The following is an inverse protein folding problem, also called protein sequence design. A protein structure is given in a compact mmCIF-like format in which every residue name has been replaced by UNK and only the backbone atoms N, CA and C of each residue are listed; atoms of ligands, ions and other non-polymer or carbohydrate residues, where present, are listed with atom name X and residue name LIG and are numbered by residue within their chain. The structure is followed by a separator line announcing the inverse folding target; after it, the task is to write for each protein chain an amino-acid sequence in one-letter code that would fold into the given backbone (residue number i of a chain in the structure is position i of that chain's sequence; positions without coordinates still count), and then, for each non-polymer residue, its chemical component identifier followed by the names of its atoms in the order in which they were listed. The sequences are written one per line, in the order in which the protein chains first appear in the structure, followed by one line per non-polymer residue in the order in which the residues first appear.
data_IF_505598995480
#
_entry.id   IF_505598995480
#
_cell.length_a   1.000
_cell.length_b   1.000
_cell.length_c   1.000
_cell.angle_alpha   90.00
_cell.angle_beta   90.00
_cell.angle_gamma   90.00
#
_symmetry.space_group_name_H-M   'P 1'
#
loop_
_entity.id
_entity.type
_entity.pdbx_description
1 polymer ?
#
# COMPACT_ATOMS: atom_id res chain seq x y z
N UNK A 1 15.70 18.66 -18.30
CA UNK A 1 15.61 17.22 -19.27
C UNK A 1 15.52 17.36 -20.10
N UNK A 2 16.57 16.57 -21.12
CA UNK A 2 16.98 16.06 -22.63
C UNK A 2 15.77 15.66 -23.17
N UNK A 3 14.93 16.10 -23.89
CA UNK A 3 13.60 15.71 -24.63
C UNK A 3 13.95 14.09 -25.13
N UNK A 4 12.95 12.79 -24.60
CA UNK A 4 13.06 11.86 -24.96
C UNK A 4 11.93 11.96 -26.73
N UNK A 5 12.51 11.60 -27.57
CA UNK A 5 11.84 11.38 -28.80
C UNK A 5 10.85 10.86 -28.73
N UNK A 6 9.28 10.72 -29.84
CA UNK A 6 8.65 10.30 -29.70
C UNK A 6 8.68 8.93 -29.87
N UNK A 7 8.33 7.62 -29.74
CA UNK A 7 8.38 6.60 -30.35
C UNK A 7 7.24 7.05 -31.60
N UNK A 8 7.53 6.82 -32.74
CA UNK A 8 7.72 7.13 -34.01
C UNK A 8 6.52 6.10 -34.35
N UNK A 9 5.36 6.61 -34.08
CA UNK A 9 3.74 5.77 -34.41
C UNK A 9 3.79 5.10 -35.70
N UNK A 10 4.52 3.57 -36.22
CA UNK A 10 4.30 3.17 -37.45
C UNK A 10 2.63 2.87 -37.94
N UNK A 11 2.84 3.62 -38.80
CA UNK A 11 1.50 4.19 -39.69
C UNK A 11 1.00 2.60 -39.54
N UNK A 12 -0.81 2.72 -39.15
CA UNK A 12 -1.80 1.75 -39.18
C UNK A 12 -2.34 1.30 -41.06
N UNK A 13 -1.63 -0.01 -40.66
CA UNK A 13 -2.07 -1.38 -41.89
C UNK A 13 -3.61 -1.57 -40.71
N UNK A 14 -4.50 -1.43 -41.75
CA UNK A 14 -5.96 -2.11 -41.77
C UNK A 14 -5.50 -3.63 -41.57
N UNK A 15 -5.72 -4.70 -40.26
CA UNK A 15 -6.20 -5.77 -40.45
C UNK A 15 -6.91 -6.15 -40.47
N UNK A 16 -7.95 -6.94 -41.39
CA UNK A 16 -9.61 -7.42 -41.07
C UNK A 16 -9.33 -7.59 -39.44
N UNK A 17 -10.26 -7.15 -38.85
CA UNK A 17 -11.02 -7.88 -37.43
C UNK A 17 -12.19 -9.04 -38.46
N UNK A 18 -11.66 -10.34 -38.00
CA UNK A 18 -12.67 -10.92 -37.86
C UNK A 18 -13.16 -11.19 -36.44
N UNK A 19 -14.65 -10.66 -36.51
CA UNK A 19 -15.60 -11.01 -35.14
C UNK A 19 -15.13 -12.53 -34.99
N UNK A 20 -14.64 -12.69 -33.52
CA UNK A 20 -14.95 -14.12 -32.95
C UNK A 20 -15.70 -13.56 -32.00
N UNK A 21 -17.09 -14.76 -31.71
CA UNK A 21 -18.38 -14.35 -30.94
C UNK A 21 -17.51 -14.07 -29.43
N UNK A 22 -18.35 -13.21 -28.55
CA UNK A 22 -18.04 -13.17 -27.47
C UNK A 22 -18.61 -14.80 -26.59
N UNK A 23 -17.35 -15.30 -25.61
CA UNK A 23 -17.85 -15.66 -24.35
C UNK A 23 -16.76 -16.97 -23.50
N UNK A 24 -15.90 -16.68 -24.20
CA UNK A 24 -14.25 -17.35 -23.64
C UNK A 24 -13.12 -16.13 -23.11
N UNK A 25 -12.98 -15.93 -21.88
CA UNK A 25 -11.87 -15.04 -21.84
C UNK A 25 -10.47 -15.50 -21.86
N UNK A 26 -9.76 -15.27 -22.77
CA UNK A 26 -8.50 -15.73 -22.88
C UNK A 26 -7.43 -16.11 -21.51
N UNK A 27 -6.45 -16.75 -21.61
CA UNK A 27 -5.36 -17.14 -20.91
C UNK A 27 -5.10 -16.26 -19.96
N UNK A 28 -4.52 -15.12 -20.77
CA UNK A 28 -3.70 -13.67 -20.39
C UNK A 28 -4.79 -13.03 -19.62
N UNK A 29 -6.08 -12.92 -19.95
CA UNK A 29 -7.01 -11.51 -18.98
C UNK A 29 -7.33 -12.81 -17.90
N UNK A 30 -7.26 -14.08 -17.37
CA UNK A 30 -7.75 -15.01 -16.44
C UNK A 30 -6.68 -15.18 -15.34
N UNK A 31 -5.48 -14.90 -15.80
CA UNK A 31 -4.25 -14.77 -15.69
C UNK A 31 -3.65 -13.49 -14.50
N UNK A 32 -3.98 -12.35 -15.01
CA UNK A 32 -4.40 -11.06 -14.87
C UNK A 32 -5.23 -10.48 -14.13
N UNK A 33 -6.44 -11.11 -13.68
CA UNK A 33 -7.44 -10.86 -12.81
C UNK A 33 -7.12 -12.15 -12.24
N UNK A 34 -6.26 -13.53 -12.38
CA UNK A 34 -6.22 -13.96 -10.51
C UNK A 34 -4.87 -13.45 -9.71
N UNK A 35 -3.71 -13.12 -10.50
CA UNK A 35 -2.65 -12.38 -9.87
C UNK A 35 -3.11 -10.94 -9.41
N UNK A 36 -3.76 -10.28 -9.57
CA UNK A 36 -4.53 -9.03 -9.55
C UNK A 36 -3.37 -8.28 -8.03
N UNK A 37 -3.52 -9.36 -7.42
CA UNK A 37 -3.18 -8.83 -6.16
C UNK A 37 -1.58 -8.44 -5.89
N UNK A 38 -0.78 -9.42 -6.55
CA UNK A 38 0.48 -8.57 -7.01
C UNK A 38 0.70 -7.46 -7.77
N UNK A 39 -0.05 -7.17 -8.63
CA UNK A 39 0.10 -6.49 -9.46
C UNK A 39 -0.56 -4.95 -8.10
N UNK A 40 -1.73 -4.93 -7.27
CA UNK A 40 -1.65 -4.52 -6.60
C UNK A 40 -0.03 -3.78 -5.22
N UNK A 41 -0.13 -5.65 -5.16
CA UNK A 41 1.73 -4.95 -4.06
C UNK A 41 2.44 -4.48 -5.05
N UNK A 42 2.80 -4.41 -6.38
CA UNK A 42 3.69 -3.94 -7.15
C UNK A 42 3.39 -2.44 -6.91
N UNK A 43 2.03 -1.31 -7.33
CA UNK A 43 1.70 -0.46 -7.20
C UNK A 43 2.07 0.17 -5.61
N UNK A 44 2.14 -0.47 -4.66
CA UNK A 44 2.58 -0.23 -3.63
C UNK A 44 4.14 -0.47 -3.02
N UNK A 45 4.61 -0.95 -3.53
CA UNK A 45 6.15 -1.02 -3.39
C UNK A 45 6.95 0.47 -3.06
N UNK A 46 7.89 0.22 -1.71
CA UNK A 46 8.07 2.06 -1.65
C UNK A 46 8.55 2.63 -2.95
N UNK A 47 9.24 1.97 -4.08
CA UNK A 47 10.16 2.52 -4.98
C UNK A 47 8.76 3.02 -5.89
N UNK A 48 8.18 2.33 -6.42
CA UNK A 48 6.50 2.76 -7.12
C UNK A 48 5.93 3.95 -6.20
N UNK A 49 5.58 3.48 -5.31
CA UNK A 49 4.80 5.24 -4.24
C UNK A 49 6.04 5.94 -4.71
N UNK A 50 6.71 5.84 -4.42
CA UNK A 50 7.84 7.60 -4.63
C UNK A 50 7.62 8.12 -5.80
N UNK A 51 7.78 6.99 -6.78
CA UNK A 51 7.86 7.38 -8.07
C UNK A 51 6.49 8.15 -8.66
N UNK A 52 5.55 7.54 -8.16
CA UNK A 52 4.32 7.98 -8.95
C UNK A 52 3.81 9.25 -8.03
N UNK A 53 4.41 9.64 -6.66
CA UNK A 53 4.61 10.88 -5.67
C UNK A 53 5.32 11.90 -6.16
N UNK A 54 6.38 11.68 -7.28
CA UNK A 54 7.13 12.47 -7.31
C UNK A 54 8.54 12.86 -6.87
N UNK A 55 8.38 12.51 -5.71
CA UNK A 55 9.41 12.63 -4.51
C UNK A 55 10.49 11.59 -4.30
N UNK A 56 10.46 10.38 -5.24
CA UNK A 56 11.77 9.31 -5.67
C UNK A 56 12.94 10.29 -6.06
N UNK A 57 13.88 9.85 -5.20
CA UNK A 57 15.48 10.44 -5.34
C UNK A 57 15.99 10.46 -6.83
N UNK A 58 16.47 10.66 -7.47
CA UNK A 58 17.06 10.83 -8.91
C UNK A 58 18.33 9.48 -8.79
N UNK A 59 19.11 9.44 -7.94
CA UNK A 59 19.69 8.66 -8.19
C UNK A 59 19.09 7.00 -7.98
N UNK A 60 18.03 7.11 -6.78
CA UNK A 60 17.28 5.41 -6.81
C UNK A 60 16.67 5.29 -8.29
N UNK A 61 16.15 6.44 -9.08
CA UNK A 61 15.70 6.45 -10.30
C UNK A 61 16.46 6.13 -11.14
N UNK A 62 17.86 6.57 -11.63
CA UNK A 62 18.89 6.31 -11.92
C UNK A 62 19.61 4.66 -11.81
N UNK A 63 19.38 4.05 -11.10
CA UNK A 63 20.03 2.83 -10.68
C UNK A 63 18.92 1.89 -10.67
N UNK A 64 17.31 2.14 -10.91
CA UNK A 64 16.45 1.47 -11.19
C UNK A 64 16.47 1.22 -12.81
N UNK A 65 17.08 2.24 -13.72
CA UNK A 65 17.22 2.31 -15.20
C UNK A 65 18.53 2.18 -15.79
N UNK A 66 19.75 1.79 -14.65
CA UNK A 66 20.80 0.64 -14.94
C UNK A 66 20.63 -0.67 -14.87
N UNK A 67 19.54 -1.33 -13.79
CA UNK A 67 19.58 -2.06 -13.93
C UNK A 67 18.56 -2.68 -15.00
N UNK A 68 17.52 -2.28 -15.33
CA UNK A 68 16.12 -2.04 -16.33
C UNK A 68 17.18 -2.33 -17.28
N UNK A 69 17.89 -2.04 -17.82
CA UNK A 69 19.35 -2.08 -18.94
C UNK A 69 19.45 -3.24 -19.00
N UNK A 70 19.51 -4.49 -17.99
CA UNK A 70 20.15 -6.03 -18.33
C UNK A 70 19.35 -6.74 -18.38
N UNK A 71 17.46 -6.14 -17.92
CA UNK A 71 16.44 -6.96 -17.72
C UNK A 71 15.82 -7.01 -19.59
N UNK A 72 15.84 -5.63 -20.04
CA UNK A 72 15.73 -5.57 -21.52
C UNK A 72 16.67 -6.29 -22.52
N UNK A 73 18.24 -6.62 -22.10
CA UNK A 73 18.76 -7.52 -23.00
C UNK A 73 18.23 -8.36 -22.91
N UNK A 74 17.93 -9.15 -21.62
CA UNK A 74 17.45 -10.64 -21.37
C UNK A 74 16.09 -10.81 -21.94
N UNK A 75 15.00 -9.96 -21.91
CA UNK A 75 14.19 -9.91 -22.74
C UNK A 75 14.04 -10.08 -24.26
N UNK A 76 15.34 -8.89 -24.54
CA UNK A 76 15.41 -9.25 -26.36
C UNK A 76 15.64 -10.79 -27.41
N UNK A 77 16.96 -11.32 -25.88
CA UNK A 77 17.04 -12.47 -25.98
C UNK A 77 16.47 -13.64 -25.73
N UNK A 78 15.19 -13.41 -24.79
CA UNK A 78 13.97 -14.58 -24.16
C UNK A 78 13.17 -14.22 -26.11
N UNK A 79 12.67 -13.60 -26.38
CA UNK A 79 11.85 -13.05 -27.60
C UNK A 79 12.45 -13.54 -28.77
N UNK A 80 14.27 -13.71 -29.29
CA UNK A 80 14.74 -14.46 -29.86
C UNK A 80 14.64 -15.86 -29.78
N UNK A 81 14.53 -16.21 -28.71
CA UNK A 81 14.39 -17.79 -28.45
C UNK A 81 13.11 -17.88 -28.74
N UNK A 82 12.19 -17.50 -28.24
CA UNK A 82 10.62 -17.55 -28.45
C UNK A 82 10.33 -17.41 -29.89
N UNK A 83 11.16 -16.50 -30.43
CA UNK A 83 10.53 -16.57 -32.16
C UNK A 83 11.46 -18.14 -33.03
N UNK A 84 12.42 -18.53 -32.39
CA UNK A 84 13.07 -19.79 -33.12
C UNK A 84 12.56 -20.90 -32.50
N UNK A 85 11.82 -20.71 -31.81
CA UNK A 85 10.72 -22.10 -31.37
C UNK A 85 9.27 -21.92 -31.46
N UNK A 86 8.64 -20.80 -32.27
CA UNK A 86 7.47 -20.86 -32.70
C UNK A 86 7.47 -21.19 -34.08
N UNK A 87 6.50 -22.40 -34.03
CA UNK A 87 6.09 -23.00 -36.02
C UNK A 87 5.12 -22.22 -36.91
N UNK A 88 4.59 -21.37 -36.07
CA UNK A 88 3.58 -20.72 -36.87
C UNK A 88 4.20 -19.36 -37.68
N UNK A 89 4.07 -18.66 -38.69
CA UNK A 89 5.03 -17.78 -39.60
C UNK A 89 4.34 -16.25 -38.24
N UNK A 90 3.13 -16.32 -38.50
CA UNK A 90 2.51 -14.85 -38.17
C UNK A 90 3.05 -14.72 -36.60
N UNK A 91 3.20 -15.54 -35.56
CA UNK A 91 3.81 -15.85 -34.31
C UNK A 91 5.11 -15.55 -34.02
N UNK A 92 5.60 -16.01 -35.23
CA UNK A 92 7.40 -15.21 -35.44
C UNK A 92 7.34 -13.93 -35.75
N UNK A 93 6.48 -13.32 -36.67
CA UNK A 93 6.27 -11.86 -37.10
C UNK A 93 6.10 -11.35 -35.61
N UNK A 94 4.94 -11.61 -35.33
CA UNK A 94 4.76 -10.70 -34.10
C UNK A 94 5.95 -10.65 -33.17
N UNK A 95 6.29 -11.78 -32.75
CA UNK A 95 7.35 -11.82 -31.65
C UNK A 95 8.55 -11.47 -32.67
N UNK A 96 8.77 -10.82 -33.65
CA UNK A 96 10.08 -10.00 -34.11
C UNK A 96 9.74 -8.63 -33.82
N UNK A 97 8.50 -8.60 -33.90
CA UNK A 97 7.59 -7.28 -33.67
C UNK A 97 7.92 -6.73 -32.23
N UNK A 98 7.34 -7.43 -31.21
CA UNK A 98 7.95 -7.17 -29.77
C UNK A 98 9.45 -6.89 -29.33
N UNK A 99 10.28 -8.34 -29.91
CA UNK A 99 11.63 -7.97 -29.83
C UNK A 99 12.35 -6.82 -30.39
N UNK A 100 11.75 -5.90 -31.37
CA UNK A 100 12.17 -4.85 -32.43
C UNK A 100 11.73 -4.03 -31.11
N UNK A 101 10.41 -3.81 -30.63
CA UNK A 101 10.24 -2.71 -29.55
C UNK A 101 11.22 -2.39 -28.03
N UNK A 102 11.35 -3.67 -27.49
CA UNK A 102 12.34 -3.87 -26.55
C UNK A 102 14.12 -3.55 -27.13
N UNK A 103 14.33 -3.84 -28.57
CA UNK A 103 15.50 -3.20 -28.65
C UNK A 103 15.90 -1.56 -29.03
N UNK A 104 14.69 -1.01 -29.61
CA UNK A 104 14.64 0.33 -29.33
C UNK A 104 14.13 1.26 -28.27
N UNK A 105 13.54 0.33 -27.05
CA UNK A 105 13.76 0.81 -25.72
C UNK A 105 15.25 0.80 -25.04
N UNK A 106 16.02 -0.44 -25.23
CA UNK A 106 17.32 -0.49 -25.23
C UNK A 106 18.40 0.56 -25.19
N UNK A 107 18.54 1.07 -26.84
CA UNK A 107 19.12 1.66 -27.22
C UNK A 107 18.93 3.11 -26.69
N UNK A 108 17.73 3.43 -26.15
CA UNK A 108 17.02 5.07 -25.54
C UNK A 108 17.71 4.78 -24.24
N UNK A 109 17.63 3.71 -23.56
CA UNK A 109 17.92 3.63 -21.55
C UNK A 109 19.58 3.83 -22.40
N UNK A 110 20.27 2.74 -22.92
CA UNK A 110 21.91 3.38 -23.16
C UNK A 110 22.42 4.63 -23.57
N UNK A 111 21.71 5.37 -24.32
CA UNK A 111 21.97 6.70 -24.26
C UNK A 111 21.64 7.44 -23.32
N UNK A 112 20.66 7.38 -22.76
CA UNK A 112 20.19 7.89 -21.07
C UNK A 112 21.55 7.29 -20.43
N UNK A 113 21.56 6.51 -19.91
CA UNK A 113 22.46 5.97 -18.61
C UNK A 113 24.18 6.30 -19.20
N UNK A 114 24.56 6.75 -20.53
CA UNK A 114 25.64 7.07 -20.77
C UNK A 114 25.84 8.90 -20.93
N UNK A 115 24.66 9.80 -21.20
CA UNK A 115 24.61 10.64 -20.53
C UNK A 115 24.72 11.42 -19.07
N UNK A 116 24.43 10.13 -18.00
CA UNK A 116 24.54 10.49 -16.33
C UNK A 116 25.57 10.20 -16.63
N UNK A 117 26.40 9.77 -16.99
CA UNK A 117 28.23 9.32 -16.68
C UNK A 117 27.92 7.92 -16.11
N UNK A 118 27.20 7.05 -16.07
CA UNK A 118 27.07 5.72 -15.55
C UNK A 118 27.05 4.93 -17.24
N UNK A 119 28.39 3.96 -16.84
CA UNK A 119 29.05 3.53 -17.96
C UNK A 119 28.21 2.34 -17.21
N UNK A 120 27.24 1.50 -18.16
CA UNK A 120 27.06 0.28 -18.07
C UNK A 120 27.56 -1.26 -18.14
N UNK A 121 28.64 -0.81 -18.99
CA UNK A 121 30.03 -1.87 -18.82
C UNK A 121 31.24 -1.70 -17.84
N UNK A 122 31.20 -0.42 -16.88
CA UNK A 122 32.39 -0.55 -15.80
C UNK A 122 31.92 -0.24 -14.53
N UNK A 123 30.59 -0.29 -14.30
CA UNK A 123 30.24 0.34 -12.85
C UNK A 123 28.50 -0.06 -12.48
N UNK A 124 28.32 -1.65 -12.21
CA UNK A 124 27.04 -1.74 -10.85
C UNK A 124 27.28 -3.77 -11.05
N UNK A 125 27.91 -3.75 -9.70
CA UNK A 125 27.15 -5.22 -9.15
C UNK A 125 25.53 -5.41 -9.67
N UNK A 126 25.25 -6.05 -10.73
CA UNK A 126 23.71 -6.62 -11.24
C UNK A 126 23.41 -7.14 -9.45
N UNK A 127 22.43 -6.37 -8.96
CA UNK A 127 21.63 -6.71 -7.96
C UNK A 127 20.96 -8.14 -8.02
N UNK A 128 20.88 -8.90 -7.27
CA UNK A 128 20.52 -10.10 -6.84
C UNK A 128 19.09 -10.65 -7.42
N UNK A 129 18.15 -9.47 -7.07
CA UNK A 129 16.75 -9.42 -7.76
C UNK A 129 16.72 -9.46 -9.52
N UNK A 130 17.51 -8.47 -9.91
CA UNK A 130 17.65 -8.24 -11.16
C UNK A 130 18.05 -9.46 -11.87
N UNK A 131 19.52 -10.64 -11.47
CA UNK A 131 19.81 -11.45 -11.65
C UNK A 131 19.03 -12.60 -11.74
N UNK A 132 18.08 -12.67 -10.54
CA UNK A 132 16.96 -14.27 -10.19
C UNK A 132 16.23 -13.92 -11.28
N UNK A 133 15.55 -12.89 -11.82
CA UNK A 133 14.84 -12.70 -12.53
C UNK A 133 15.35 -13.03 -14.31
N UNK A 134 16.44 -12.41 -14.50
CA UNK A 134 17.03 -12.57 -16.52
C UNK A 134 17.29 -14.23 -15.86
N UNK A 135 17.49 -14.42 -14.86
CA UNK A 135 18.01 -16.20 -15.07
C UNK A 135 16.98 -17.13 -15.40
N UNK A 136 15.60 -16.64 -14.55
CA UNK A 136 14.51 -17.47 -14.45
C UNK A 136 13.81 -16.99 -16.24
N UNK A 137 14.11 -16.27 -16.83
CA UNK A 137 13.48 -16.01 -18.23
C UNK A 137 14.34 -16.50 -19.18
N UNK A 138 15.47 -16.46 -18.99
CA UNK A 138 16.66 -17.24 -19.82
C UNK A 138 16.37 -18.59 -19.89
N UNK A 139 16.09 -19.21 -18.28
CA UNK A 139 16.13 -20.49 -18.21
C UNK A 139 15.05 -21.06 -18.92
N UNK A 140 13.87 -20.38 -18.46
CA UNK A 140 12.36 -20.34 -19.56
C UNK A 140 11.92 -20.81 -20.96
N UNK A 141 12.94 -19.61 -21.46
CA UNK A 141 13.55 -19.59 -22.85
C UNK A 141 14.11 -20.60 -23.73
N UNK A 142 15.20 -20.74 -22.66
CA UNK A 142 15.97 -22.13 -23.45
C UNK A 142 14.95 -23.20 -23.25
N UNK A 143 13.96 -23.61 -22.59
CA UNK A 143 13.42 -24.77 -22.73
C UNK A 143 13.67 -25.41 -21.18
N UNK A 144 14.40 -24.99 -19.87
CA UNK A 144 14.88 -25.41 -18.45
C UNK A 144 13.73 -25.08 -18.08
N UNK A 145 12.31 -25.13 -17.98
CA UNK A 145 11.15 -25.44 -16.83
C UNK A 145 10.98 -26.53 -15.98
N UNK A 146 10.89 -26.19 -14.97
CA UNK A 146 10.55 -27.12 -14.12
C UNK A 146 9.64 -28.25 -13.90
N UNK A 147 9.81 -29.56 -14.18
CA UNK A 147 8.35 -30.27 -13.92
C UNK A 147 8.68 -30.78 -15.99
N UNK A 148 9.26 -30.30 -16.67
CA UNK A 148 9.22 -30.31 -18.49
C UNK A 148 10.50 -30.60 -18.75
N UNK A 149 10.65 -31.97 -19.40
CA UNK A 149 12.16 -32.19 -20.06
C UNK A 149 12.15 -31.27 -21.23
N UNK A 150 13.32 -30.84 -21.03
CA UNK A 150 13.80 -29.49 -22.30
C UNK A 150 13.77 -30.13 -23.47
N UNK A 151 13.51 -29.63 -24.46
CA UNK A 151 13.49 -30.06 -25.89
C UNK A 151 14.79 -30.56 -26.33
N UNK A 152 14.53 -31.63 -26.80
CA UNK A 152 16.44 -32.39 -27.22
C UNK A 152 16.34 -31.78 -28.07
N UNK A 153 17.98 -32.50 -28.81
CA UNK A 153 17.95 -32.03 -30.64
C UNK A 153 16.78 -32.67 -31.65
N UNK A 154 16.19 -33.59 -31.28
CA UNK A 154 15.27 -34.26 -31.87
C UNK A 154 13.54 -33.82 -31.45
N UNK A 155 13.43 -32.65 -30.54
CA UNK A 155 12.12 -32.06 -30.15
C UNK A 155 11.52 -31.53 -31.87
N UNK A 156 10.40 -31.76 -31.63
CA UNK A 156 8.88 -31.63 -32.65
C UNK A 156 8.73 -30.39 -32.40
N UNK A 157 8.58 -29.84 -33.95
CA UNK A 157 7.88 -28.06 -34.02
C UNK A 157 6.62 -27.74 -32.96
N UNK A 158 6.09 -29.11 -32.51
CA UNK A 158 5.44 -29.10 -31.35
C UNK A 158 5.70 -28.40 -30.30
N UNK A 159 6.44 -29.65 -29.90
CA UNK A 159 7.46 -28.96 -28.70
C UNK A 159 8.55 -27.99 -28.76
N UNK A 160 8.88 -27.28 -29.81
CA UNK A 160 9.10 -25.70 -29.41
C UNK A 160 8.23 -25.09 -29.35
N UNK A 161 7.12 -25.19 -30.02
CA UNK A 161 6.33 -23.93 -29.79
C UNK A 161 5.84 -23.95 -28.35
N UNK A 162 5.60 -24.74 -27.68
CA UNK A 162 5.63 -25.08 -25.91
C UNK A 162 6.01 -24.41 -25.43
N UNK A 163 7.66 -24.13 -25.76
CA UNK A 163 8.80 -23.30 -25.11
C UNK A 163 8.60 -21.82 -24.95
N UNK A 164 8.28 -21.36 -26.65
CA UNK A 164 7.34 -19.79 -26.79
C UNK A 164 6.22 -19.56 -26.49
N UNK A 165 5.14 -20.53 -26.25
CA UNK A 165 4.15 -19.93 -25.14
C UNK A 165 4.64 -20.06 -23.67
N UNK A 166 5.59 -20.95 -22.94
CA UNK A 166 6.08 -20.72 -21.63
C UNK A 166 6.70 -19.08 -21.72
N UNK A 167 7.42 -19.52 -22.60
CA UNK A 167 8.24 -17.93 -22.47
C UNK A 167 7.30 -16.71 -22.47
N UNK A 168 6.03 -16.64 -23.70
CA UNK A 168 5.40 -15.25 -23.26
C UNK A 168 4.65 -15.56 -22.07
N UNK A 169 4.08 -16.65 -21.33
CA UNK A 169 3.92 -16.73 -19.87
C UNK A 169 4.62 -15.93 -18.98
N UNK A 170 5.86 -16.18 -19.08
CA UNK A 170 7.16 -15.55 -18.59
C UNK A 170 6.99 -13.84 -18.67
N UNK A 171 6.87 -13.54 -19.87
CA UNK A 171 7.08 -12.23 -19.96
C UNK A 171 5.65 -11.56 -20.38
N UNK A 172 4.65 -11.79 -20.32
CA UNK A 172 3.30 -11.38 -20.38
C UNK A 172 2.80 -10.12 -18.87
N UNK A 173 3.06 -11.18 -17.78
CA UNK A 173 3.00 -10.15 -16.87
C UNK A 173 3.73 -8.69 -17.09
N UNK A 174 5.05 -8.61 -16.92
CA UNK A 174 6.06 -7.38 -17.18
C UNK A 174 4.88 -6.79 -17.94
N UNK A 175 5.05 -7.15 -19.32
CA UNK A 175 4.33 -6.11 -20.00
C UNK A 175 3.37 -5.40 -19.98
N UNK A 176 2.28 -6.32 -19.46
CA UNK A 176 0.96 -5.89 -18.60
C UNK A 176 1.01 -5.03 -17.04
N UNK A 177 1.55 -4.90 -16.49
CA UNK A 177 2.01 -4.69 -14.90
C UNK A 177 2.61 -3.20 -15.15
N UNK A 178 3.45 -3.18 -16.42
CA UNK A 178 3.88 -1.58 -16.77
C UNK A 178 3.14 -0.55 -17.32
N UNK A 179 2.16 -0.90 -18.14
CA UNK A 179 1.22 -0.02 -18.98
C UNK A 179 -0.13 -0.14 -17.79
N UNK A 180 -0.58 -1.05 -16.49
CA UNK A 180 -0.99 -0.81 -15.76
C UNK A 180 -0.57 -0.05 -14.97
N UNK A 181 0.51 -0.15 -13.86
CA UNK A 181 1.27 1.24 -13.24
C UNK A 181 1.20 2.32 -13.86
N UNK A 182 1.41 2.65 -15.32
CA UNK A 182 1.92 3.96 -15.55
C UNK A 182 0.32 4.51 -16.22
N UNK A 183 -0.88 4.08 -16.70
CA UNK A 183 -2.24 4.56 -16.53
C UNK A 183 -2.51 5.10 -14.85
N UNK A 184 -2.28 4.07 -14.01
CA UNK A 184 -2.40 4.50 -12.54
C UNK A 184 -1.68 5.61 -12.10
N UNK A 185 -0.46 5.64 -12.76
CA UNK A 185 0.41 6.81 -12.44
C UNK A 185 0.21 8.33 -13.09
N UNK A 186 -0.35 7.92 -14.44
CA UNK A 186 -1.16 9.01 -15.46
C UNK A 186 -2.08 9.80 -14.61
N UNK A 187 -3.14 9.20 -14.05
CA UNK A 187 -4.24 9.77 -13.06
C UNK A 187 -4.11 10.78 -12.06
N UNK A 188 -2.43 10.20 -11.41
CA UNK A 188 -1.57 11.03 -10.59
C UNK A 188 -0.94 12.56 -10.57
N UNK A 189 -0.48 12.72 -11.75
CA UNK A 189 -0.08 13.83 -12.84
C UNK A 189 -1.06 14.35 -12.53
N UNK A 190 -0.69 15.96 -12.04
CA UNK A 190 -1.85 17.12 -12.26
C UNK A 190 -1.50 17.53 -13.67
N UNK A 191 -2.15 17.45 -14.39
CA UNK A 191 -2.10 17.85 -16.11
C UNK A 191 -1.81 19.41 -16.18
N UNK A 192 -1.75 20.48 -15.24
CA UNK A 192 -1.65 21.49 -15.15
C UNK A 192 -0.25 21.99 -14.96
N UNK A 193 0.36 21.52 -14.01
CA UNK A 193 1.89 22.20 -13.39
C UNK A 193 2.90 21.62 -13.84
N UNK A 194 3.02 20.75 -14.81
CA UNK A 194 3.87 20.55 -15.72
C UNK A 194 5.29 20.06 -14.63
N UNK A 195 4.90 19.76 -13.44
CA UNK A 195 6.05 19.94 -12.09
C UNK A 195 6.84 19.01 -11.80
N UNK A 196 6.14 17.56 -12.30
CA UNK A 196 6.36 16.28 -11.90
C UNK A 196 7.58 16.02 -12.41
N UNK A 197 8.79 15.45 -11.88
CA UNK A 197 10.03 15.03 -12.07
C UNK A 197 9.83 14.07 -13.23
N UNK A 198 9.35 12.94 -13.52
CA UNK A 198 9.20 11.37 -13.59
C UNK A 198 8.14 12.11 -15.02
N UNK A 199 7.20 12.81 -15.04
CA UNK A 199 6.10 12.92 -16.21
C UNK A 199 6.53 12.51 -17.50
N UNK A 200 7.48 12.30 -17.84
CA UNK A 200 7.73 12.23 -18.85
C UNK A 200 8.07 10.83 -19.50
N UNK A 201 8.91 9.85 -18.19
CA UNK A 201 8.85 8.71 -18.24
C UNK A 201 7.56 7.95 -18.18
N UNK A 202 6.54 8.34 -17.18
CA UNK A 202 5.24 8.17 -16.78
C UNK A 202 4.47 8.30 -18.56
N UNK A 203 4.27 9.56 -19.04
CA UNK A 203 3.97 9.77 -20.51
C UNK A 203 4.14 8.58 -21.82
N UNK A 204 5.41 7.87 -21.54
CA UNK A 204 6.33 7.07 -22.47
C UNK A 204 5.13 5.78 -21.83
N UNK A 205 5.34 5.39 -20.66
CA UNK A 205 5.29 3.95 -20.32
C UNK A 205 3.19 3.73 -20.89
N UNK A 206 2.58 5.12 -20.20
CA UNK A 206 0.96 5.31 -20.17
C UNK A 206 0.63 4.96 -21.82
N UNK A 207 1.06 5.15 -22.96
CA UNK A 207 1.10 5.49 -24.55
C UNK A 207 0.06 4.19 -24.80
N UNK A 208 -0.04 4.61 -25.87
CA UNK A 208 -0.78 3.52 -26.46
C UNK A 208 -0.04 2.58 -27.45
N UNK A 209 1.46 3.10 -27.82
CA UNK A 209 2.31 2.08 -27.56
C UNK A 209 2.55 0.94 -27.23
N UNK A 210 2.62 0.95 -25.65
CA UNK A 210 2.67 0.16 -24.67
C UNK A 210 1.52 -0.70 -24.22
N UNK A 211 0.44 0.18 -24.01
CA UNK A 211 -0.97 -1.01 -24.29
C UNK A 211 -1.13 -1.81 -25.59
N UNK A 212 -0.57 -1.26 -26.85
CA UNK A 212 -0.85 -2.22 -28.05
C UNK A 212 0.36 -3.40 -28.03
N UNK A 213 1.54 -2.99 -26.93
CA UNK A 213 2.37 -4.26 -27.10
C UNK A 213 2.12 -4.69 -25.76
N UNK A 214 1.37 -4.73 -24.75
CA UNK A 214 0.92 -5.56 -24.01
C UNK A 214 -0.16 -6.29 -24.47
N UNK A 215 -1.23 -5.81 -25.25
CA UNK A 215 -2.02 -6.45 -25.83
C UNK A 215 -1.44 -7.68 -26.89
N UNK A 216 -0.66 -7.25 -27.61
CA UNK A 216 0.13 -7.88 -28.68
C UNK A 216 0.43 -9.27 -28.23
N UNK A 217 1.36 -8.99 -26.81
CA UNK A 217 1.89 -9.92 -26.28
C UNK A 217 1.00 -11.41 -25.65
N UNK A 218 -0.11 -10.50 -24.90
CA UNK A 218 -1.70 -11.56 -24.37
C UNK A 218 -2.39 -12.04 -25.46
N UNK A 219 -2.52 -11.27 -26.33
CA UNK A 219 -2.81 -12.14 -28.17
C UNK A 219 -2.09 -13.66 -28.18
N UNK A 220 -0.90 -13.56 -28.64
CA UNK A 220 -0.11 -14.14 -28.69
C UNK A 220 0.32 -15.51 -27.89
N UNK A 221 0.00 -15.07 -26.76
CA UNK A 221 -0.30 -16.01 -25.50
C UNK A 221 -1.27 -16.62 -25.47
N UNK A 222 -2.43 -16.31 -26.15
CA UNK A 222 -3.66 -16.57 -25.76
C UNK A 222 -3.35 -17.91 -27.04
N UNK A 223 -3.55 -17.49 -28.50
CA UNK A 223 -2.88 -18.25 -29.45
C UNK A 223 -2.07 -19.17 -29.21
N UNK A 224 -1.10 -19.18 -28.59
CA UNK A 224 0.25 -20.49 -28.23
C UNK A 224 -0.07 -21.14 -27.46
N UNK A 225 -1.40 -20.79 -26.58
CA UNK A 225 -1.94 -21.42 -25.09
C UNK A 225 -2.84 -22.83 -26.16
N UNK A 226 -3.80 -22.32 -27.21
CA UNK A 226 -5.39 -23.44 -27.71
C UNK A 226 -4.80 -24.40 -27.76
N UNK A 227 -3.44 -25.49 -28.21
CA UNK A 227 -3.23 -26.23 -28.72
C UNK A 227 -2.45 -26.97 -27.05
N UNK A 228 -2.50 -26.43 -26.43
CA UNK A 228 -1.78 -27.12 -24.51
C UNK A 228 -2.44 -27.93 -23.86
N UNK A 229 -2.40 -28.86 -23.29
CA UNK A 229 -2.82 -29.61 -22.44
C UNK A 229 -3.14 -28.76 -20.71
N UNK A 230 -4.30 -29.10 -20.65
CA UNK A 230 -4.56 -28.37 -18.91
C UNK A 230 -3.33 -28.06 -17.99
N UNK A 231 -1.95 -29.50 -17.95
CA UNK A 231 -0.89 -29.52 -17.30
C UNK A 231 -0.27 -28.52 -17.54
N UNK A 232 -0.16 -28.13 -19.28
CA UNK A 232 1.13 -27.30 -19.61
C UNK A 232 0.59 -25.68 -19.37
N UNK A 233 -0.84 -25.54 -19.69
CA UNK A 233 -0.96 -24.74 -19.14
C UNK A 233 -1.26 -23.83 -17.34
N UNK A 234 -1.00 -25.26 -16.42
CA UNK A 234 -0.73 -24.84 -14.98
C UNK A 234 0.63 -24.33 -14.85
N UNK A 235 1.63 -25.02 -15.76
CA UNK A 235 2.91 -24.51 -15.96
C UNK A 235 3.16 -22.71 -16.37
N UNK A 236 2.21 -22.60 -17.28
CA UNK A 236 2.08 -21.47 -18.00
C UNK A 236 1.69 -20.08 -16.78
N UNK A 237 0.43 -20.60 -15.85
CA UNK A 237 0.25 -19.80 -14.33
C UNK A 237 1.75 -19.73 -13.26
N UNK A 238 1.92 -20.92 -13.55
CA UNK A 238 3.27 -20.92 -12.55
C UNK A 238 4.02 -19.91 -12.68
N UNK A 239 4.83 -20.12 -14.20
CA UNK A 239 5.58 -19.17 -14.88
C UNK A 239 5.06 -17.59 -14.80
N UNK A 240 3.92 -17.22 -15.16
CA UNK A 240 3.68 -16.00 -14.97
C UNK A 240 3.24 -15.46 -13.57
N UNK A 241 2.95 -16.14 -12.60
CA UNK A 241 3.17 -15.80 -11.38
C UNK A 241 4.46 -15.58 -10.44
N UNK A 242 5.11 -16.43 -10.68
CA UNK A 242 6.78 -16.45 -10.67
C UNK A 242 6.98 -15.14 -11.27
N UNK A 243 6.87 -15.05 -12.23
CA UNK A 243 7.64 -13.26 -12.67
C UNK A 243 6.93 -12.29 -11.83
N UNK A 244 5.30 -11.92 -11.61
CA UNK A 244 5.10 -10.95 -10.79
C UNK A 244 5.70 -10.76 -9.64
N UNK A 245 5.99 -11.85 -8.97
CA UNK A 245 6.67 -12.24 -7.72
C UNK A 245 8.63 -11.49 -7.55
N UNK A 246 9.14 -11.95 -8.94
CA UNK A 246 10.16 -11.28 -9.33
C UNK A 246 10.34 -10.04 -9.88
N UNK A 247 8.88 -9.53 -10.25
CA UNK A 247 8.68 -8.36 -10.45
C UNK A 247 8.39 -7.25 -9.18
N UNK A 248 7.76 -7.60 -8.27
CA UNK A 248 7.67 -7.19 -7.11
C UNK A 248 9.45 -6.94 -6.22
N UNK A 249 9.83 -8.23 -6.04
CA UNK A 249 11.34 -8.40 -5.65
C UNK A 249 11.86 -6.75 -6.60
N UNK A 250 12.14 -6.64 -7.88
CA UNK A 250 13.12 -6.30 -8.07
C UNK A 250 12.14 -4.38 -7.75
N UNK A 251 11.39 -3.87 -7.13
CA UNK A 251 11.18 -2.85 -6.45
C UNK A 251 11.38 -2.51 -5.70
N UNK A 252 11.07 -3.95 -4.85
CA UNK A 252 11.90 -3.45 -3.64
C UNK A 252 13.07 -3.72 -3.44
N UNK A 253 14.22 -4.40 -3.68
CA UNK A 253 15.38 -4.11 -3.68
C UNK A 253 16.23 -2.82 -4.34
N UNK A 254 15.21 -2.39 -4.85
CA UNK A 254 15.71 -0.55 -5.00
C UNK A 254 16.15 0.07 -4.38
N UNK A 255 17.57 1.04 -4.00
CA UNK A 255 17.58 1.90 -2.74
C UNK A 255 17.28 2.80 -2.53
N UNK A 256 16.31 3.12 -1.52
CA UNK A 256 15.72 4.24 -0.90
C UNK A 256 16.57 4.59 0.11
N UNK A 257 16.50 5.97 -0.02
CA UNK A 257 17.30 7.22 1.15
C UNK A 257 16.36 7.61 1.95
N UNK A 258 14.78 8.14 0.77
CA UNK A 258 13.62 9.05 1.57
C UNK A 258 13.02 8.23 2.60
N UNK A 259 12.31 8.97 3.43
CA UNK A 259 11.55 8.52 4.38
C UNK A 259 10.00 8.56 3.64
N UNK A 260 9.27 7.10 3.78
CA UNK A 260 8.53 6.93 2.59
C UNK A 260 7.27 6.06 3.76
N UNK A 261 5.92 7.03 3.58
CA UNK A 261 4.99 6.12 4.00
C UNK A 261 3.94 5.40 2.63
N UNK A 262 4.06 4.06 3.14
CA UNK A 262 3.35 2.96 2.41
C UNK A 262 2.82 1.87 3.55
N UNK A 263 1.66 1.37 2.79
CA UNK A 263 0.81 0.36 3.40
C UNK A 263 1.79 -1.03 3.59
N UNK A 264 1.37 -1.49 5.02
CA UNK A 264 2.79 -2.38 4.89
C UNK A 264 1.95 -3.70 4.30
N UNK A 265 2.55 -3.61 3.28
CA UNK A 265 2.04 -4.86 1.65
C UNK A 265 3.12 -5.61 1.97
N UNK A 266 4.41 -6.44 3.12
CA UNK A 266 5.67 -6.98 2.72
C UNK A 266 5.50 -8.01 3.36
N UNK A 267 5.68 -9.45 3.00
CA UNK A 267 6.00 -10.76 3.67
C UNK A 267 6.74 -9.90 4.78
N UNK A 268 6.57 -9.87 5.46
CA UNK A 268 6.98 -9.77 7.29
C UNK A 268 7.44 -10.78 7.92
N UNK A 269 8.53 -10.64 7.65
CA UNK A 269 9.79 -11.69 8.30
C UNK A 269 9.62 -12.04 10.10
N UNK A 270 9.10 -12.36 10.23
CA UNK A 270 8.81 -12.86 11.82
C UNK A 270 10.42 -12.83 12.53
N UNK A 271 11.49 -13.43 12.11
CA UNK A 271 12.82 -13.63 12.49
C UNK A 271 13.25 -12.41 12.67
N UNK A 272 13.02 -11.52 12.12
CA UNK A 272 14.33 -10.36 11.31
C UNK A 272 13.82 -8.81 11.98
N UNK A 273 11.77 -9.23 11.57
CA UNK A 273 11.18 -8.22 11.97
C UNK A 273 10.40 -8.16 13.26
N UNK A 274 10.14 -7.30 14.19
CA UNK A 274 9.25 -6.93 15.14
C UNK A 274 8.51 -5.65 14.90
N UNK A 275 6.90 -6.44 14.76
CA UNK A 275 5.71 -5.08 14.33
C UNK A 275 5.66 -4.52 15.50
N UNK A 276 5.63 -3.17 15.84
CA UNK A 276 4.50 -2.65 16.90
C UNK A 276 3.27 -1.73 16.13
N UNK A 277 2.11 -2.25 16.68
CA UNK A 277 0.89 -1.95 16.02
C UNK A 277 0.33 -1.07 17.30
N UNK A 278 0.39 0.10 17.04
CA UNK A 278 -0.06 1.24 18.00
C UNK A 278 -1.65 1.62 17.13
N UNK A 279 -2.44 1.72 17.97
CA UNK A 279 -3.70 1.91 18.03
C UNK A 279 -4.54 2.97 19.24
N UNK A 280 -4.76 4.02 18.78
CA UNK A 280 -5.57 4.74 19.47
C UNK A 280 -7.08 4.62 19.89
N UNK A 281 -7.38 3.34 20.51
CA UNK A 281 -8.66 2.93 20.79
C UNK A 281 -10.11 3.74 20.05
N UNK A 282 -9.92 5.52 20.89
CA UNK A 282 -11.16 6.08 21.07
C UNK A 282 -10.97 6.55 19.44
N UNK A 283 -10.30 6.44 18.69
CA UNK A 283 -9.94 7.24 16.95
C UNK A 283 -10.63 6.03 15.89
N UNK A 284 -9.58 4.98 16.12
CA UNK A 284 -9.85 3.77 15.70
C UNK A 284 -10.70 2.86 15.78
N UNK A 285 -11.50 2.69 16.81
CA UNK A 285 -12.37 1.44 17.10
C UNK A 285 -13.90 1.77 17.83
N UNK A 286 -13.97 2.79 18.16
CA UNK A 286 -15.23 3.58 18.70
C UNK A 286 -16.00 4.39 18.23
N UNK A 287 -17.19 4.09 18.08
CA UNK A 287 -18.22 5.46 17.87
C UNK A 287 -17.97 6.83 18.50
N UNK A 288 -18.01 6.49 19.84
CA UNK A 288 -18.04 7.32 20.74
C UNK A 288 -16.67 7.49 22.11
N UNK A 289 -15.87 8.57 22.22
CA UNK A 289 -14.90 8.28 23.34
C UNK A 289 -15.01 7.71 24.70
N UNK A 290 -14.31 6.44 25.24
CA UNK A 290 -14.71 5.71 25.98
C UNK A 290 -14.88 6.52 27.50
N UNK A 291 -14.19 7.33 27.24
CA UNK A 291 -14.00 8.43 28.53
C UNK A 291 -15.58 8.61 29.15
N UNK A 292 -15.95 9.25 27.83
CA UNK A 292 -17.52 9.92 27.83
C UNK A 292 -18.50 8.43 28.87
N UNK A 293 -18.35 7.69 28.02
CA UNK A 293 -19.42 5.98 28.37
C UNK A 293 -18.68 6.35 29.62
N UNK A 294 -17.60 5.76 30.18
CA UNK A 294 -17.05 5.67 31.79
C UNK A 294 -17.46 6.49 32.86
N UNK A 295 -17.65 8.03 32.25
CA UNK A 295 -18.18 8.89 33.17
C UNK A 295 -20.04 8.64 32.97
N UNK A 296 -20.40 8.74 31.98
CA UNK A 296 -21.48 7.90 31.77
C UNK A 296 -22.65 7.08 33.29
N UNK A 297 -21.54 5.80 33.24
CA UNK A 297 -21.96 5.03 33.77
C UNK A 297 -21.36 4.94 35.48
N UNK A 298 -20.50 5.72 35.59
CA UNK A 298 -19.91 6.44 36.97
C UNK A 298 -20.96 7.28 37.17
N UNK A 299 -21.74 8.46 36.51
CA UNK A 299 -22.84 9.39 36.78
C UNK A 299 -24.34 7.89 37.27
N UNK A 300 -24.11 6.79 36.19
CA UNK A 300 -25.74 6.22 36.57
C UNK A 300 -25.49 5.36 38.02
N UNK A 301 -24.41 4.69 38.16
CA UNK A 301 -24.31 3.96 39.10
C UNK A 301 -24.28 4.20 41.01
N UNK A 302 -24.01 6.33 40.84
CA UNK A 302 -23.88 6.80 41.81
C UNK A 302 -24.94 6.86 42.28
N UNK A 303 -24.60 6.73 43.97
CA UNK A 303 -25.84 7.02 44.85
C UNK A 303 -26.49 8.47 44.58
N UNK A 304 -28.20 8.53 44.57
CA UNK A 304 -28.66 9.62 44.46
C UNK A 304 -28.53 10.13 45.72
N UNK A 305 -28.81 11.78 45.58
CA UNK A 305 -28.57 12.68 46.72
C UNK A 305 -29.18 11.97 48.20
N UNK A 306 -30.22 11.63 48.03
CA UNK A 306 -31.38 11.18 48.99
C UNK A 306 -31.06 10.08 49.72
N UNK A 307 -29.83 9.18 49.23
CA UNK A 307 -29.93 7.87 50.13
C UNK A 307 -28.56 7.70 50.96
N UNK A 308 -29.18 7.34 52.14
CA UNK A 308 -27.85 7.27 53.21
C UNK A 308 -27.23 6.01 52.79
N UNK A 309 -25.99 6.30 52.50
CA UNK A 309 -24.81 5.85 52.15
C UNK A 309 -24.47 4.80 53.54
N UNK A 310 -23.99 3.70 53.38
CA UNK A 310 -23.81 2.60 55.08
C UNK A 310 -22.12 2.95 54.93
N UNK A 311 -22.07 2.78 56.46
CA UNK A 311 -20.87 3.19 57.31
C UNK A 311 -19.69 2.68 56.55
N UNK A 312 -19.67 1.17 56.05
CA UNK A 312 -18.38 0.91 55.14
C UNK A 312 -18.33 0.78 53.78
N UNK A 313 -18.71 1.80 53.10
CA UNK A 313 -18.08 2.37 52.10
C UNK A 313 -17.76 3.71 51.84
N UNK A 314 -16.77 3.70 50.43
CA UNK A 314 -15.89 4.65 50.29
C UNK A 314 -16.77 5.81 49.73
N UNK A 315 -16.34 6.65 50.30
CA UNK A 315 -17.62 7.65 50.09
C UNK A 315 -17.13 8.53 48.47
N UNK A 316 -18.58 8.49 47.78
CA UNK A 316 -18.48 8.46 46.73
C UNK A 316 -19.52 9.47 46.18
N UNK A 317 -18.93 10.21 45.11
CA UNK A 317 -19.69 11.41 44.79
C UNK A 317 -21.26 10.88 44.41
N UNK A 318 -22.11 12.09 44.51
CA UNK A 318 -23.27 11.55 44.25
C UNK A 318 -23.81 12.35 42.52
N UNK A 319 -24.46 11.30 42.19
CA UNK A 319 -25.00 11.37 40.72
C UNK A 319 -24.93 12.79 40.31
N UNK A 320 -25.65 13.52 41.08
CA UNK A 320 -25.51 15.23 40.82
C UNK A 320 -23.95 15.86 40.71
N UNK A 321 -23.57 15.71 41.73
CA UNK A 321 -22.26 16.00 41.95
C UNK A 321 -21.02 15.44 40.85
N UNK A 322 -20.84 13.75 40.50
CA UNK A 322 -20.17 13.90 39.17
C UNK A 322 -20.28 14.35 38.02
N UNK A 323 -21.59 15.09 37.45
CA UNK A 323 -22.37 15.23 36.49
C UNK A 323 -21.72 16.91 36.52
N UNK A 324 -21.61 17.38 37.81
CA UNK A 324 -20.71 18.63 37.03
C UNK A 324 -19.77 18.97 37.76
N UNK A 325 -19.04 17.60 38.03
CA UNK A 325 -17.24 17.66 37.86
C UNK A 325 -17.19 17.11 36.25
N UNK A 326 -17.87 16.02 35.76
CA UNK A 326 -17.36 16.04 34.65
C UNK A 326 -17.51 16.50 33.35
N UNK A 327 -18.52 17.62 33.69
CA UNK A 327 -19.22 18.93 32.92
C UNK A 327 -17.68 19.76 32.41
N UNK A 328 -17.19 20.36 34.07
CA UNK A 328 -16.32 21.29 34.60
C UNK A 328 -15.15 20.46 33.88
N UNK A 329 -14.73 19.31 34.13
CA UNK A 329 -13.80 18.81 33.29
C UNK A 329 -12.98 18.50 32.08
N UNK A 330 -14.15 18.36 31.67
CA UNK A 330 -14.61 18.16 29.87
C UNK A 330 -14.78 19.38 29.25
N UNK A 331 -15.10 20.46 30.05
CA UNK A 331 -14.66 22.05 29.50
C UNK A 331 -13.38 22.77 29.53
N UNK A 332 -12.56 22.35 30.26
CA UNK A 332 -11.44 22.92 30.88
C UNK A 332 -10.38 22.03 29.95
N UNK A 333 -10.65 20.17 29.52
CA UNK A 333 -10.40 19.67 28.42
C UNK A 333 -10.14 20.37 27.45
N UNK A 334 -11.42 21.16 27.26
CA UNK A 334 -11.57 21.58 25.65
C UNK A 334 -10.85 22.71 25.33
N UNK A 335 -11.13 23.08 26.18
CA UNK A 335 -10.21 25.25 26.04
C UNK A 335 -9.24 24.95 26.23
N UNK A 336 -7.72 24.15 27.03
CA UNK A 336 -6.58 23.86 27.09
C UNK A 336 -6.53 23.19 25.97
N UNK A 337 -7.10 21.96 25.76
CA UNK A 337 -6.17 21.78 24.27
C UNK A 337 -6.60 22.23 23.31
N UNK A 338 -7.49 23.26 22.71
CA UNK A 338 -7.21 24.03 21.52
C UNK A 338 -5.86 25.31 21.73
N UNK A 339 -6.09 25.75 23.18
CA UNK A 339 -4.40 26.58 23.77
C UNK A 339 -3.69 25.76 23.09
N UNK A 340 -2.79 24.17 23.68
CA UNK A 340 -2.29 23.83 23.85
C UNK A 340 -1.68 23.59 22.61
N UNK A 341 -3.12 22.97 21.17
CA UNK A 341 -2.80 23.25 19.84
C UNK A 341 -2.76 24.01 19.00
N UNK A 342 -3.08 25.38 19.03
CA UNK A 342 -2.61 26.90 18.59
C UNK A 342 -1.23 27.36 19.06
N UNK A 343 -0.82 26.35 20.30
CA UNK A 343 0.41 26.76 20.67
C UNK A 343 1.81 25.93 19.75
N UNK A 344 1.16 25.13 19.25
CA UNK A 344 2.12 23.97 18.65
C UNK A 344 1.87 23.94 16.87
N UNK A 345 1.00 24.43 16.90
CA UNK A 345 0.77 24.26 15.29
C UNK A 345 0.97 25.95 14.95
N UNK A 346 2.24 26.22 13.93
CA UNK A 346 2.76 27.33 13.08
C UNK A 346 1.11 27.89 12.23
N UNK A 347 0.97 29.33 12.36
CA UNK A 347 0.23 29.83 11.36
C UNK A 347 0.21 29.61 9.73
N UNK A 348 1.71 29.67 9.63
CA UNK A 348 1.77 29.27 8.03
C UNK A 348 2.41 27.83 7.79
N UNK A 349 2.54 27.43 6.91
CA UNK A 349 3.23 26.54 6.07
C UNK A 349 4.45 26.09 6.28
N UNK A 350 4.71 25.57 6.66
CA UNK A 350 6.39 25.47 7.06
C UNK A 350 7.16 23.68 6.89
N UNK A 351 7.92 23.87 6.23
CA UNK A 351 9.16 22.61 5.86
C UNK A 351 8.83 21.72 7.63
N UNK A 352 8.74 20.20 6.75
CA UNK A 352 8.88 19.50 7.97
C UNK A 352 10.45 19.83 8.99
N UNK A 353 10.00 19.99 9.82
CA UNK A 353 10.91 19.71 11.13
C UNK A 353 10.95 18.93 11.97
N UNK A 354 12.01 17.67 12.42
CA UNK A 354 11.71 16.58 13.27
C UNK A 354 11.92 17.33 14.77
N UNK A 355 12.77 18.03 14.98
CA UNK A 355 12.99 18.45 16.81
C UNK A 355 12.04 19.09 16.77
N UNK A 356 11.57 20.45 16.38
CA UNK A 356 10.21 21.09 16.26
C UNK A 356 8.81 20.13 16.35
N UNK A 357 8.40 18.98 15.89
CA UNK A 357 8.04 17.94 16.30
C UNK A 357 8.07 17.07 17.53
N UNK A 358 9.03 16.93 18.01
CA UNK A 358 9.71 16.59 19.02
C UNK A 358 9.55 17.41 20.29
N UNK A 359 9.09 18.74 19.76
CA UNK A 359 8.91 19.63 21.22
C UNK A 359 7.86 19.94 21.22
N UNK A 360 6.77 19.63 20.48
CA UNK A 360 5.30 19.89 20.25
C UNK A 360 4.82 18.77 20.48
N UNK A 361 5.45 17.27 20.89
CA UNK A 361 4.67 16.23 21.14
C UNK A 361 4.97 16.01 22.53
N UNK A 362 6.31 16.64 23.32
CA UNK A 362 6.54 17.03 24.49
C UNK A 362 5.51 17.88 25.02
N UNK A 363 5.10 19.14 24.62
CA UNK A 363 4.07 20.10 25.41
C UNK A 363 2.65 18.99 25.30
N UNK A 364 2.50 18.89 24.22
CA UNK A 364 0.87 17.73 23.92
C UNK A 364 1.36 16.88 25.02
N UNK A 365 1.95 16.13 25.51
CA UNK A 365 2.12 14.92 26.60
C UNK A 365 2.62 15.61 28.06
N UNK A 366 2.76 16.85 28.07
CA UNK A 366 2.65 17.55 29.44
C UNK A 366 1.21 18.22 29.66
N UNK A 367 0.68 18.72 28.71
CA UNK A 367 -1.07 18.97 28.79
C UNK A 367 -1.49 17.79 29.27
N UNK A 368 -1.47 16.45 28.32
CA UNK A 368 -2.01 15.16 28.65
C UNK A 368 -1.60 14.95 30.42
N UNK A 369 -0.86 14.98 30.36
CA UNK A 369 -0.44 14.69 32.08
C UNK A 369 -1.30 15.13 32.80
N UNK A 370 -1.26 16.51 32.51
CA UNK A 370 -1.87 17.70 33.81
C UNK A 370 -3.51 17.43 33.94
N UNK A 371 -4.19 16.53 32.69
CA UNK A 371 -5.21 16.75 32.62
C UNK A 371 -5.97 15.36 32.90
N UNK A 372 -5.22 14.34 33.08
CA UNK A 372 -4.94 13.25 33.88
C UNK A 372 -4.89 13.58 35.38
N UNK A 373 -3.85 14.15 35.69
CA UNK A 373 -3.84 14.32 37.38
C UNK A 373 -5.06 14.87 37.59
N UNK A 374 -5.40 16.22 36.64
CA UNK A 374 -6.63 16.88 37.56
C UNK A 374 -8.58 15.93 37.43
N UNK A 375 -8.39 14.85 36.55
CA UNK A 375 -9.45 13.54 36.61
C UNK A 375 -9.24 12.56 37.90
N UNK A 376 -7.56 12.52 38.09
CA UNK A 376 -7.33 11.52 39.24
C UNK A 376 -8.08 12.32 40.73
N UNK A 377 -6.93 13.61 41.30
CA UNK A 377 -7.52 14.54 42.10
C UNK A 377 -8.91 14.75 41.99
N UNK A 378 -9.88 15.22 41.24
CA UNK A 378 -10.97 14.90 41.31
C UNK A 378 -12.15 13.84 42.32
N UNK A 379 -11.22 13.19 42.03
CA UNK A 379 -11.53 11.39 42.46
C UNK A 379 -12.82 11.04 41.85
N UNK A 380 -13.70 11.72 40.74
CA UNK A 380 -14.63 11.28 39.64
C UNK A 380 -14.64 9.45 39.09
N UNK A 381 -13.71 9.22 39.56
CA UNK A 381 -13.54 8.07 39.30
C UNK A 381 -13.04 7.07 40.51
N UNK A 382 -13.19 7.96 41.54
CA UNK A 382 -13.46 6.72 42.78
C UNK A 382 -13.98 5.84 43.36
N UNK A 383 -13.75 4.26 43.67
CA UNK A 383 -14.94 3.46 43.71
C UNK A 383 -15.74 2.50 42.63
N UNK A 384 -15.36 3.07 41.55
CA UNK A 384 -15.45 2.33 40.51
C UNK A 384 -14.89 1.20 40.26
N UNK A 385 -15.07 -0.08 39.91
CA UNK A 385 -15.00 -1.62 40.29
C UNK A 385 -14.86 -1.88 38.65
N UNK A 386 -13.87 -3.50 38.73
CA UNK A 386 -13.92 -4.10 37.84
C UNK A 386 -15.27 -4.59 36.82
N UNK A 387 -15.80 -4.57 37.85
CA UNK A 387 -17.17 -4.89 36.79
C UNK A 387 -18.25 -4.07 36.20
N UNK A 388 -18.32 -2.64 37.16
CA UNK A 388 -18.70 -1.57 36.27
C UNK A 388 -17.72 -1.35 35.06
N UNK A 389 -16.35 -1.58 34.98
CA UNK A 389 -15.76 -1.24 33.61
C UNK A 389 -15.67 -2.29 32.46
N UNK A 390 -16.15 -3.44 33.13
CA UNK A 390 -16.20 -4.64 32.26
C UNK A 390 -18.00 -4.32 31.35
N UNK A 391 -18.98 -3.86 32.01
CA UNK A 391 -20.13 -3.67 31.89
C UNK A 391 -20.12 -2.18 31.23
N UNK A 392 -19.46 -1.21 31.03
CA UNK A 392 -18.67 -0.45 30.18
C UNK A 392 -18.44 -0.79 28.86
N UNK A 393 -17.41 -1.50 28.89
CA UNK A 393 -16.97 -2.15 27.83
C UNK A 393 -18.19 -2.64 27.11
N UNK A 394 -18.78 -3.99 27.61
CA UNK A 394 -20.24 -4.26 26.74
C UNK A 394 -20.52 -3.35 25.97
N UNK A 395 -21.13 -1.91 26.42
CA UNK A 395 -21.18 -0.92 25.80
C UNK A 395 -20.95 -0.29 24.82
N UNK A 396 -19.64 -0.49 24.49
CA UNK A 396 -18.80 0.32 23.36
C UNK A 396 -19.44 -0.16 22.27
N UNK A 397 -19.99 0.59 21.50
CA UNK A 397 -19.93 0.30 19.63
C UNK A 397 -18.60 0.69 18.87
N UNK A 398 -18.64 -0.65 18.93
CA UNK A 398 -17.22 -0.57 17.73
C UNK A 398 -17.42 -0.40 16.51
N UNK A 399 -16.42 0.13 15.31
CA UNK A 399 -16.46 0.47 14.04
C UNK A 399 -16.25 -0.70 13.78
N UNK A 400 -17.12 -1.23 12.62
CA UNK A 400 -17.00 -2.28 11.74
C UNK A 400 -15.42 -2.33 11.51
N UNK A 401 -15.01 -3.78 11.26
CA UNK A 401 -14.25 -4.48 10.86
C UNK A 401 -12.42 -4.07 11.79
N UNK A 402 -12.72 -3.25 13.48
CA UNK A 402 -11.96 -3.21 14.29
C UNK A 402 -11.80 -4.73 14.84
N UNK A 403 -12.82 -5.21 15.20
CA UNK A 403 -12.34 -6.55 16.01
C UNK A 403 -11.86 -7.57 14.95
N UNK A 404 -12.63 -7.70 13.85
CA UNK A 404 -11.85 -8.77 13.02
C UNK A 404 -10.87 -8.57 12.86
N UNK A 405 -9.83 -7.34 12.85
CA UNK A 405 -8.47 -6.88 12.69
C UNK A 405 -7.31 -6.80 13.50
N UNK A 406 -7.96 -7.06 14.68
CA UNK A 406 -7.24 -7.24 15.78
C UNK A 406 -6.99 -9.06 15.94
N UNK A 407 -8.19 -9.51 15.74
CA UNK A 407 -8.12 -10.88 15.89
C UNK A 407 -7.68 -11.32 15.14
N UNK A 408 -7.27 -11.24 14.08
CA UNK A 408 -6.34 -11.22 12.25
C UNK A 408 -5.38 -11.22 12.94
N UNK A 409 -4.24 -9.83 13.69
CA UNK A 409 -3.46 -10.30 13.80
C UNK A 409 -2.82 -10.81 15.33
N UNK A 410 -3.54 -10.81 16.29
CA UNK A 410 -3.53 -11.54 17.64
C UNK A 410 -3.15 -13.45 16.96
N UNK A 411 -4.27 -13.35 15.77
CA UNK A 411 -4.10 -15.07 15.96
C UNK A 411 -3.37 -15.27 14.75
N UNK A 412 -2.55 -14.41 13.97
CA UNK A 412 -1.71 -15.02 13.03
C UNK A 412 -0.16 -14.70 13.80
N UNK A 413 0.35 -16.41 13.63
CA UNK A 413 2.05 -16.97 14.17
C UNK A 413 2.95 -16.67 13.06
N UNK A 414 2.78 -16.13 12.14
CA UNK A 414 3.75 -15.46 11.11
C UNK A 414 3.77 -14.18 11.45
N UNK A 415 3.24 -13.54 12.31
CA UNK A 415 3.26 -12.12 12.42
C UNK A 415 4.03 -12.07 13.91
N UNK A 416 5.12 -11.35 14.10
CA UNK A 416 6.03 -11.00 15.27
C UNK A 416 5.46 -9.65 15.37
N UNK A 417 4.47 -9.27 16.19
CA UNK A 417 3.91 -7.98 15.82
C UNK A 417 3.37 -7.94 17.77
N UNK A 418 3.58 -6.75 18.44
CA UNK A 418 3.45 -6.34 19.86
C UNK A 418 2.51 -5.34 19.12
N UNK A 419 1.31 -5.65 20.03
CA UNK A 419 -0.48 -4.56 19.65
C UNK A 419 0.04 -3.47 21.13
N UNK A 420 0.11 -2.53 20.73
CA UNK A 420 -0.41 -1.28 21.92
C UNK A 420 -1.71 -0.92 21.57
N UNK A 421 -2.75 -1.02 22.70
CA UNK A 421 -3.92 -0.35 21.99
C UNK A 421 -4.02 0.62 23.30
N UNK A 422 -3.41 2.19 23.33
CA UNK A 422 -3.39 2.88 24.12
C UNK A 422 -5.45 3.37 24.21
N UNK A 423 -6.05 3.62 25.26
CA UNK A 423 -7.35 4.12 25.81
C UNK A 423 -7.06 6.19 25.18
N UNK A 424 -7.84 6.73 24.58
CA UNK A 424 -7.62 8.22 24.41
C UNK A 424 -6.92 9.09 26.28
N UNK A 425 -6.80 8.02 26.90
CA UNK A 425 -6.06 9.03 28.19
C UNK A 425 -4.88 7.97 28.37
N UNK A 426 -3.75 8.28 28.47
CA UNK A 426 -2.66 7.48 29.06
C UNK A 426 -2.92 6.74 30.15
N UNK A 427 -3.55 5.91 30.04
CA UNK A 427 -3.83 4.76 31.51
C UNK A 427 -2.10 4.12 32.10
N UNK A 428 -1.73 4.68 32.93
CA UNK A 428 -0.37 4.82 33.55
C UNK A 428 -0.64 3.11 33.86
N UNK A 429 0.09 1.98 33.25
CA UNK A 429 0.52 0.96 34.45
C UNK A 429 1.50 1.46 35.06
N UNK A 430 1.60 0.78 36.40
CA UNK A 430 2.84 0.39 37.06
C UNK A 430 3.56 -0.30 36.85
N UNK A 431 4.63 -0.15 35.75
CA UNK A 431 5.55 -0.91 35.87
C UNK A 431 7.06 -0.52 36.46
N UNK A 432 7.53 -0.65 37.54
CA UNK A 432 8.87 -0.31 37.82
C UNK A 432 9.34 -1.57 37.55
N UNK A 433 10.56 -0.41 36.58
CA UNK A 433 11.75 -0.43 36.22
C UNK A 433 12.39 0.40 35.05
N UNK A 434 13.45 1.22 35.12
CA UNK A 434 13.58 2.17 34.21
C UNK A 434 14.11 1.71 32.88
N UNK A 435 13.65 2.16 31.86
CA UNK A 435 14.04 2.35 30.63
C UNK A 435 12.89 2.22 29.62
N UNK A 436 12.77 3.18 28.88
CA UNK A 436 12.17 3.50 27.39
C UNK A 436 10.95 4.34 26.96
N UNK A 437 10.97 5.29 27.20
CA UNK A 437 9.98 6.52 26.28
C UNK A 437 9.97 6.59 25.00
N UNK A 438 8.92 6.12 24.68
CA UNK A 438 8.70 5.54 23.19
C UNK A 438 7.42 6.04 22.81
N UNK A 439 6.82 7.12 22.06
CA UNK A 439 5.95 7.95 21.64
C UNK A 439 5.80 8.28 20.47
N UNK A 440 4.72 8.32 19.47
CA UNK A 440 4.43 8.65 17.87
C UNK A 440 3.29 8.13 16.98
N UNK A 441 2.03 9.21 17.03
CA UNK A 441 2.17 9.90 15.91
C UNK A 441 0.60 10.63 15.56
N UNK A 442 0.81 11.44 15.41
CA UNK A 442 -0.50 12.04 14.86
C UNK A 442 0.02 13.21 14.31
N UNK A 443 -0.48 12.73 12.50
CA UNK A 443 -0.30 13.79 11.67
C UNK A 443 -1.46 13.66 10.28
N UNK A 444 -2.54 12.50 10.37
CA UNK A 444 -3.53 12.95 9.77
C UNK A 444 -5.01 13.36 9.81
N UNK A 445 -5.15 14.72 10.58
CA UNK A 445 -6.62 14.78 11.02
C UNK A 445 -7.04 15.75 10.43
N UNK A 446 -6.60 16.73 9.27
CA UNK A 446 -7.24 18.00 9.21
C UNK A 446 -8.13 17.74 8.09
N UNK A 447 -8.53 16.54 7.35
CA UNK A 447 -9.19 16.85 6.29
C UNK A 447 -10.32 15.88 6.69
N UNK A 448 -10.86 15.14 7.94
CA UNK A 448 -12.02 15.03 8.07
C UNK A 448 -12.69 15.78 9.59
N UNK A 449 -12.13 16.36 9.93
CA UNK A 449 -12.68 17.11 10.83
C UNK A 449 -13.61 17.94 10.17
N UNK A 450 -12.86 18.81 9.02
CA UNK A 450 -13.73 19.93 7.71
C UNK A 450 -15.66 19.44 7.17
N UNK A 451 -15.13 17.98 7.26
CA UNK A 451 -16.42 17.02 6.62
C UNK A 451 -17.25 16.57 6.92
N UNK A 452 -17.10 16.32 8.37
CA UNK A 452 -17.45 16.01 9.78
C UNK A 452 -18.47 17.47 10.21
N UNK A 453 -17.95 18.31 10.50
CA UNK A 453 -18.33 19.88 10.94
C UNK A 453 -19.62 19.79 9.98
N UNK A 454 -19.33 19.43 8.83
CA UNK A 454 -20.90 19.95 7.37
C UNK A 454 -21.85 19.37 7.72
N UNK A 455 -21.37 17.92 8.14
CA UNK A 455 -22.61 16.81 8.10
C UNK A 455 -23.45 17.26 9.19
N UNK A 456 -22.90 17.43 10.57
CA UNK A 456 -23.40 17.88 11.76
C UNK A 456 -23.95 18.80 11.73
N UNK A 457 -23.76 19.94 11.02
CA UNK A 457 -24.74 21.22 10.89
C UNK A 457 -26.14 20.78 9.81
N UNK A 458 -25.70 19.74 9.33
CA UNK A 458 -27.03 19.41 8.10
C UNK A 458 -27.94 18.58 8.98
N UNK A 459 -27.53 18.22 9.83
CA UNK A 459 -28.51 16.77 10.97
C UNK A 459 -29.10 17.61 12.08
N UNK A 460 -28.72 18.52 12.63
CA UNK A 460 -29.29 19.15 13.65
C UNK A 460 -30.48 20.27 13.25
N UNK A 461 -30.44 20.68 11.80
CA UNK A 461 -32.06 21.56 11.30
C UNK A 461 -32.64 20.60 11.10
N UNK A 462 -32.42 19.40 10.32
CA UNK A 462 -33.68 18.30 10.27
C UNK A 462 -34.34 17.55 11.49
N UNK A 463 -33.12 17.59 12.78
CA UNK A 463 -34.24 17.47 13.64
C UNK A 463 -34.93 18.21 14.78
N UNK A 464 -34.71 19.15 14.40
CA UNK A 464 -35.50 20.48 15.15
C UNK A 464 -36.98 20.54 15.00
N UNK A 465 -37.46 20.01 13.82
CA UNK A 465 -39.18 20.54 12.93
C UNK A 465 -39.51 19.31 12.52
N UNK A 466 -40.09 18.07 13.33
CA UNK A 466 -41.17 17.01 13.96
C UNK A 466 -41.07 17.01 15.18
N UNK A 467 -42.14 17.47 15.64
CA UNK A 467 -42.19 17.36 17.34
C UNK A 467 -43.02 18.57 17.87
N UNK A 468 -43.86 19.31 16.72
CA UNK A 468 -44.93 19.81 18.01
C UNK A 468 -46.44 19.57 17.01
N UNK A 469 -47.30 19.27 18.05
CA UNK A 469 -48.72 19.16 17.08
C UNK A 469 -49.47 17.66 17.98
N UNK A 470 -50.25 18.70 18.73
CA UNK A 470 -51.35 18.36 20.04
C UNK A 470 -52.00 16.63 18.92
#
# INVERSE_FOLDING_TARGET
MAIPPKLVSSSSSSFPTTARGSSEEGLANKLWIKFRRESIFAMYTPFVVCLAAGNLKIETFRHCISQDFHFLKAFAHAYKLAEECADDDDAKLAITKLRKGVLEELKMHNSFVLEWGIDPSKEETINSATVRYTDFLLATASGKVEGVEGPDKHATPFERTKVAAYTLGAMTPCMRLYAFLAKEFQALVDSEDGSHPYKKWIDNYSSEGIEASALQTEDLLDNLSIPLTSEELDIIEKLYHQAMKLEIEFFNVQPLSQSTVVPLTKEHKPVEDRLVIFSDFDLTCTIFYSSAILADIAIVMAPKSDQAQPENQIARMSSAELRKAWVLLSGQYTEEYEQCIESILPPEKVEFNYEVLCKALEQLSDFERKANARVVESGVLKGLNLEDIKRAGERLILQDGCTSFFQKIVKNENLNANIHVPLSQPTMVPCGDESKMLLRLRLRQWNLKSSRNKVLKKNHQGLVSAGYGT
#
